data_IF_305739617239
#
_entry.id   IF_305739617239
#
_cell.length_a   1.000
_cell.length_b   1.000
_cell.length_c   1.000
_cell.angle_alpha   90.00
_cell.angle_beta   90.00
_cell.angle_gamma   90.00
#
_symmetry.space_group_name_H-M   'P 1'
#
loop_
_entity.id
_entity.type
_entity.pdbx_description
1 polymer ?
#
# COMPACT_ATOMS: atom_id res chain seq x y z
N UNK A 1 -0.57 52.61 50.04
CA UNK A 1 -1.26 51.71 49.41
C UNK A 1 -0.29 51.01 48.10
N UNK A 2 0.64 50.40 47.87
CA UNK A 2 1.91 49.96 47.50
C UNK A 2 0.94 49.42 45.61
N UNK A 3 1.64 49.69 45.15
CA UNK A 3 1.32 49.85 43.66
C UNK A 3 2.53 48.45 43.62
N UNK A 4 1.80 46.45 43.26
CA UNK A 4 2.61 45.96 42.69
C UNK A 4 3.14 45.93 41.00
N UNK A 5 3.95 46.31 41.47
CA UNK A 5 4.98 46.39 39.97
C UNK A 5 5.57 44.64 39.40
N UNK A 6 4.77 43.85 38.82
CA UNK A 6 5.01 42.83 38.18
C UNK A 6 5.98 43.36 37.05
N UNK A 7 7.63 43.17 37.24
CA UNK A 7 8.84 42.96 36.52
C UNK A 7 8.37 42.08 35.68
N UNK A 8 8.00 42.25 33.93
CA UNK A 8 8.06 41.75 32.70
C UNK A 8 8.96 40.45 32.79
N UNK A 9 9.09 39.25 32.78
CA UNK A 9 10.04 38.51 32.27
C UNK A 9 10.13 38.03 30.82
N UNK A 10 10.93 39.29 30.13
CA UNK A 10 11.07 38.85 28.69
C UNK A 10 12.38 38.96 28.14
N UNK A 11 12.75 37.66 28.62
CA UNK A 11 14.20 37.51 27.98
C UNK A 11 14.67 35.96 28.05
N UNK A 12 15.27 35.51 27.04
CA UNK A 12 15.74 34.11 26.79
C UNK A 12 15.06 33.05 26.09
N UNK A 13 14.22 33.06 25.08
CA UNK A 13 14.65 32.29 24.16
C UNK A 13 14.62 32.72 23.08
N UNK A 14 16.07 33.07 22.54
CA UNK A 14 16.95 33.20 21.64
C UNK A 14 18.04 31.66 21.83
N UNK A 15 16.87 31.08 21.19
CA UNK A 15 17.76 29.71 21.72
C UNK A 15 18.28 29.61 19.70
N UNK A 16 19.92 29.73 19.81
CA UNK A 16 20.66 29.53 18.55
C UNK A 16 20.21 28.65 17.53
N UNK A 17 19.38 29.79 16.35
CA UNK A 17 18.93 28.98 15.24
C UNK A 17 20.49 29.03 14.26
N UNK A 18 21.53 28.22 15.03
CA UNK A 18 22.65 27.96 13.95
C UNK A 18 21.90 27.74 12.30
N UNK A 19 21.91 28.49 11.51
CA UNK A 19 21.35 28.90 10.30
C UNK A 19 22.70 27.75 9.69
N UNK A 20 22.44 26.67 8.85
CA UNK A 20 22.84 25.73 8.52
C UNK A 20 24.17 26.12 7.10
N UNK A 21 25.12 25.66 7.53
CA UNK A 21 26.37 26.41 7.00
C UNK A 21 26.00 26.51 5.23
N UNK A 22 26.50 27.10 3.99
CA UNK A 22 25.79 27.35 3.29
C UNK A 22 26.50 25.81 2.23
N UNK A 23 27.72 25.60 3.10
CA UNK A 23 28.16 24.19 2.52
C UNK A 23 27.02 22.65 2.78
N UNK A 24 26.57 23.21 3.59
CA UNK A 24 26.03 21.43 3.99
C UNK A 24 24.64 21.29 3.15
N UNK A 25 23.90 22.73 2.93
CA UNK A 25 22.76 22.83 1.98
C UNK A 25 23.59 22.37 0.33
N UNK A 26 24.60 23.27 -0.16
CA UNK A 26 25.23 22.76 -1.30
C UNK A 26 25.23 21.36 -1.87
N UNK A 27 25.38 20.82 -0.55
CA UNK A 27 25.84 19.07 -0.65
C UNK A 27 24.34 18.48 -1.06
N UNK A 28 23.44 18.70 -0.34
CA UNK A 28 22.40 17.88 -0.25
C UNK A 28 21.66 18.25 -1.29
N UNK A 29 21.67 19.43 -2.56
CA UNK A 29 21.10 20.43 -3.69
C UNK A 29 21.59 19.35 -4.53
N UNK A 30 23.54 19.35 -4.53
CA UNK A 30 24.00 18.03 -5.17
C UNK A 30 23.71 16.54 -5.17
N UNK A 31 23.27 16.19 -4.57
CA UNK A 31 22.60 14.49 -4.12
C UNK A 31 21.76 14.86 -5.13
N UNK A 32 20.17 16.08 -4.44
CA UNK A 32 19.17 15.54 -5.46
C UNK A 32 19.49 15.47 -6.88
N UNK A 33 20.55 16.00 -7.43
CA UNK A 33 20.61 15.66 -8.74
C UNK A 33 21.33 14.65 -9.23
N UNK A 34 21.52 13.77 -8.89
CA UNK A 34 22.12 12.67 -9.09
C UNK A 34 20.85 10.79 -8.86
N UNK A 35 19.60 11.93 -7.78
CA UNK A 35 18.81 11.02 -7.55
C UNK A 35 17.23 11.51 -8.29
N UNK A 36 16.40 10.07 -9.01
CA UNK A 36 15.45 10.28 -9.80
C UNK A 36 14.20 9.96 -9.31
N UNK A 37 13.25 10.29 -9.44
CA UNK A 37 12.06 9.36 -9.24
C UNK A 37 11.57 8.73 -10.30
N UNK A 38 11.06 7.25 -9.61
CA UNK A 38 10.83 6.25 -11.13
C UNK A 38 9.50 6.31 -11.21
N UNK A 39 8.27 6.32 -12.01
CA UNK A 39 7.10 6.02 -12.19
C UNK A 39 6.95 5.14 -13.12
N UNK A 40 6.08 4.37 -12.52
CA UNK A 40 5.87 2.83 -13.20
C UNK A 40 4.38 3.07 -13.52
N UNK A 41 3.67 2.80 -14.70
CA UNK A 41 2.25 3.35 -15.03
C UNK A 41 1.72 1.74 -15.55
N UNK A 42 0.57 1.25 -15.12
CA UNK A 42 0.17 -0.17 -14.98
C UNK A 42 -0.99 -0.04 -15.58
N UNK A 43 -1.94 -0.98 -16.50
CA UNK A 43 -3.08 -0.91 -16.58
C UNK A 43 -4.10 -0.76 -15.51
N UNK A 44 -3.52 -0.94 -14.37
CA UNK A 44 -4.50 -1.25 -12.85
C UNK A 44 -4.15 -0.15 -12.00
N UNK A 45 -2.84 0.73 -11.95
CA UNK A 45 -2.54 1.61 -11.04
C UNK A 45 -0.93 2.30 -11.26
N UNK A 46 -0.70 2.73 -10.48
CA UNK A 46 0.82 3.87 -10.56
C UNK A 46 1.79 3.02 -9.26
N UNK A 47 2.71 2.56 -9.61
CA UNK A 47 4.04 2.32 -9.05
C UNK A 47 5.06 3.21 -9.04
N UNK A 48 5.27 3.75 -7.51
CA UNK A 48 6.63 4.97 -7.66
C UNK A 48 7.84 4.18 -6.81
N UNK A 49 9.25 4.78 -7.39
CA UNK A 49 10.50 4.15 -6.70
C UNK A 49 11.20 5.81 -6.77
N UNK A 50 12.70 5.44 -6.95
CA UNK A 50 13.81 6.10 -6.84
C UNK A 50 14.49 5.15 -7.38
N UNK A 51 15.37 5.95 -8.19
CA UNK A 51 16.59 5.82 -8.73
C UNK A 51 17.96 6.78 -8.89
N UNK A 52 19.44 6.33 -8.90
CA UNK A 52 20.74 6.73 -8.97
C UNK A 52 20.90 6.89 -10.14
N UNK A 53 21.37 8.31 -10.25
CA UNK A 53 22.11 8.74 -11.68
C UNK A 53 23.79 7.98 -11.78
N UNK A 54 24.48 7.43 -12.71
CA UNK A 54 25.40 6.23 -12.52
C UNK A 54 26.46 7.08 -13.61
N UNK A 55 25.88 7.44 -14.27
CA UNK A 55 26.72 8.55 -15.56
C UNK A 55 26.25 9.23 -16.35
N UNK A 56 27.03 10.18 -16.70
CA UNK A 56 26.51 11.23 -18.08
C UNK A 56 26.42 10.76 -19.11
N UNK A 57 25.87 9.34 -19.25
CA UNK A 57 25.09 8.40 -20.16
C UNK A 57 23.53 8.16 -20.09
N UNK A 58 23.22 8.24 -19.21
CA UNK A 58 22.14 8.44 -18.57
C UNK A 58 21.59 6.89 -17.95
N UNK A 59 22.56 6.18 -17.65
CA UNK A 59 22.24 4.88 -17.05
C UNK A 59 21.97 5.38 -15.17
N UNK A 60 20.95 4.33 -15.42
CA UNK A 60 20.38 5.22 -13.77
C UNK A 60 20.38 3.57 -13.12
N UNK A 61 20.44 3.24 -11.67
CA UNK A 61 20.72 2.19 -11.24
C UNK A 61 19.14 2.19 -10.21
N UNK A 62 18.38 1.02 -9.77
CA UNK A 62 17.59 0.79 -9.09
C UNK A 62 17.20 -0.28 -8.71
N UNK A 63 15.75 -0.73 -8.42
CA UNK A 63 15.47 -2.22 -7.76
C UNK A 63 14.74 -2.78 -8.99
N UNK A 64 14.75 -3.98 -9.18
CA UNK A 64 13.90 -4.93 -10.08
C UNK A 64 12.40 -4.87 -9.59
N UNK A 65 11.63 -5.11 -8.44
CA UNK A 65 10.47 -4.30 -8.12
C UNK A 65 9.94 -3.30 -7.83
N UNK A 66 11.03 -2.58 -8.42
CA UNK A 66 10.42 -1.20 -9.26
C UNK A 66 10.21 -1.23 -10.40
N UNK A 67 10.45 -1.65 -10.86
CA UNK A 67 10.53 -1.62 -12.99
C UNK A 67 10.05 -2.63 -13.38
N UNK A 68 8.80 -3.86 -12.04
CA UNK A 68 8.50 -4.97 -12.69
C UNK A 68 7.17 -5.03 -13.12
N UNK A 69 6.41 -5.27 -14.18
CA UNK A 69 5.25 -5.44 -14.70
C UNK A 69 4.36 -4.12 -15.44
N UNK A 70 5.39 -3.26 -15.87
CA UNK A 70 5.11 -2.22 -16.37
C UNK A 70 4.85 -2.09 -18.12
N UNK A 71 3.51 -1.51 -17.95
CA UNK A 71 2.83 -0.65 -19.27
C UNK A 71 3.86 0.36 -19.80
N UNK A 72 4.01 1.27 -18.88
CA UNK A 72 4.90 2.30 -19.53
C UNK A 72 6.11 3.13 -17.86
N UNK A 73 6.96 2.85 -18.66
CA UNK A 73 8.43 3.15 -17.59
C UNK A 73 8.48 5.08 -17.84
N UNK A 74 8.85 5.51 -16.75
CA UNK A 74 9.26 6.94 -16.79
C UNK A 74 10.17 7.47 -15.61
N UNK A 75 11.23 8.28 -15.46
CA UNK A 75 11.54 8.77 -14.55
C UNK A 75 11.39 10.30 -14.64
N UNK A 76 11.47 11.15 -13.28
CA UNK A 76 10.85 11.98 -13.20
C UNK A 76 12.21 12.94 -12.45
N UNK A 77 13.14 14.30 -12.93
CA UNK A 77 14.46 14.59 -12.26
C UNK A 77 13.74 15.76 -11.04
N UNK A 78 14.70 16.01 -10.40
CA UNK A 78 14.57 17.02 -9.46
C UNK A 78 14.38 18.48 -10.07
N UNK A 79 14.94 18.65 -11.20
CA UNK A 79 14.78 19.97 -11.56
C UNK A 79 13.48 20.42 -12.44
N UNK A 80 12.60 19.08 -13.05
CA UNK A 80 12.20 19.26 -14.42
C UNK A 80 11.00 18.19 -13.85
N UNK A 81 9.87 18.30 -13.69
CA UNK A 81 8.64 18.07 -13.61
C UNK A 81 8.26 17.07 -15.12
N UNK A 82 8.79 17.27 -16.25
CA UNK A 82 8.95 16.17 -16.88
C UNK A 82 8.87 14.83 -16.86
N UNK A 83 8.15 13.61 -17.58
CA UNK A 83 8.15 12.40 -17.52
C UNK A 83 9.55 12.61 -18.76
N UNK A 84 10.46 11.46 -18.58
CA UNK A 84 11.26 11.25 -19.68
C UNK A 84 11.25 9.69 -19.73
N UNK A 85 10.83 8.85 -20.97
CA UNK A 85 10.67 7.72 -20.39
C UNK A 85 12.23 7.00 -20.65
N UNK A 86 11.80 5.62 -19.89
CA UNK A 86 12.92 4.93 -19.56
C UNK A 86 13.00 3.92 -20.20
N UNK A 87 14.12 3.44 -21.11
CA UNK A 87 14.58 1.62 -21.34
C UNK A 87 15.52 1.13 -20.06
N UNK A 88 14.87 -0.53 -19.60
CA UNK A 88 15.25 -0.89 -19.13
C UNK A 88 16.77 -2.11 -20.09
N UNK A 89 18.14 -1.81 -19.34
CA UNK A 89 18.96 -1.99 -19.80
C UNK A 89 19.25 -3.46 -19.19
N UNK A 90 19.63 -3.32 -17.63
CA UNK A 90 19.89 -4.69 -16.87
C UNK A 90 18.20 -4.92 -15.95
N UNK A 91 17.93 -5.89 -15.90
CA UNK A 91 16.48 -6.62 -15.41
C UNK A 91 17.59 -7.77 -14.54
N UNK A 92 17.41 -7.97 -13.28
CA UNK A 92 17.75 -9.09 -12.06
C UNK A 92 17.53 -8.94 -11.09
N UNK A 93 15.93 -10.33 -10.69
CA UNK A 93 15.44 -10.60 -10.16
C UNK A 93 15.75 -10.71 -8.85
N UNK A 94 16.76 -11.81 -8.71
CA UNK A 94 17.27 -12.98 -7.82
C UNK A 94 18.45 -11.64 -7.04
N UNK A 95 19.21 -10.05 -7.58
CA UNK A 95 19.64 -9.25 -6.73
C UNK A 95 18.82 -8.11 -6.38
N UNK A 96 17.25 -7.92 -6.73
CA UNK A 96 16.85 -7.17 -6.80
C UNK A 96 17.12 -5.96 -6.99
N UNK A 97 17.74 -6.17 -7.92
CA UNK A 97 18.36 -4.71 -8.71
C UNK A 97 18.16 -4.44 -10.30
N UNK A 98 18.34 -3.21 -10.89
CA UNK A 98 17.73 -3.35 -12.27
C UNK A 98 18.60 -2.29 -12.75
N UNK A 99 19.25 -2.05 -13.97
CA UNK A 99 19.75 -0.56 -14.00
C UNK A 99 18.24 -0.11 -15.64
N UNK A 100 18.24 1.03 -15.90
CA UNK A 100 17.48 1.80 -16.96
C UNK A 100 18.32 3.01 -17.24
N UNK A 101 18.16 2.96 -18.64
CA UNK A 101 18.97 4.56 -19.61
C UNK A 101 17.65 5.83 -19.91
N UNK A 102 18.16 6.41 -19.79
CA UNK A 102 17.34 7.89 -20.33
C UNK A 102 18.31 8.66 -21.01
N UNK A 103 18.13 9.21 -22.07
CA UNK A 103 19.15 9.79 -22.74
C UNK A 103 18.88 11.60 -22.47
N UNK A 104 20.22 12.08 -22.42
CA UNK A 104 20.05 13.38 -22.68
C UNK A 104 19.77 13.80 -21.31
N UNK A 105 19.94 13.21 -19.64
CA UNK A 105 19.62 13.37 -18.54
C UNK A 105 20.76 14.40 -18.46
N UNK A 106 20.23 15.37 -17.63
CA UNK A 106 20.92 16.06 -16.94
C UNK A 106 20.93 16.07 -15.37
N UNK A 107 22.01 15.67 -14.72
CA UNK A 107 22.12 15.21 -13.13
C UNK A 107 23.63 14.90 -12.82
N UNK A 108 24.18 14.93 -11.23
CA UNK A 108 24.93 14.52 -11.10
C UNK A 108 25.35 13.04 -10.62
N UNK A 109 26.22 12.45 -11.67
CA UNK A 109 26.29 11.52 -11.36
C UNK A 109 26.76 10.81 -9.59
N UNK A 110 26.09 9.91 -9.30
CA UNK A 110 26.71 9.38 -7.35
C UNK A 110 27.39 8.30 -7.57
N UNK A 111 28.31 8.80 -7.26
CA UNK A 111 29.82 8.17 -7.25
C UNK A 111 29.65 7.00 -6.19
N UNK A 112 30.29 5.62 -6.71
CA UNK A 112 29.89 4.46 -5.76
C UNK A 112 31.38 3.95 -4.70
N UNK A 113 30.79 3.65 -3.77
CA UNK A 113 31.39 2.91 -2.61
C UNK A 113 31.46 1.43 -2.61
N UNK A 114 32.32 0.63 -3.33
CA UNK A 114 32.02 -0.58 -3.14
C UNK A 114 33.06 -1.56 -2.21
N UNK A 115 33.65 -0.39 -1.31
CA UNK A 115 34.39 -1.13 -0.66
C UNK A 115 33.70 -1.83 0.78
N UNK A 116 34.84 -2.05 1.59
CA UNK A 116 34.30 -2.70 3.17
C UNK A 116 33.54 -1.61 3.76
N UNK A 117 32.59 -1.95 3.80
CA UNK A 117 31.33 -1.18 4.55
C UNK A 117 31.76 -1.73 6.54
N UNK A 118 31.93 -0.60 7.16
CA UNK A 118 31.96 -1.40 8.75
C UNK A 118 30.81 -0.82 9.08
N UNK A 119 30.72 -1.91 10.67
CA UNK A 119 29.35 -1.56 11.49
C UNK A 119 29.37 0.00 12.33
N UNK A 120 28.34 0.41 12.31
CA UNK A 120 28.00 1.66 13.50
C UNK A 120 28.73 2.56 12.06
N UNK A 121 28.93 2.66 10.81
CA UNK A 121 29.30 3.31 9.97
C UNK A 121 27.86 4.03 9.37
N UNK A 122 28.44 5.54 9.40
CA UNK A 122 26.78 6.71 9.34
C UNK A 122 26.49 6.26 7.80
N UNK A 123 25.20 5.97 7.71
CA UNK A 123 24.23 6.15 6.42
C UNK A 123 23.30 6.54 6.40
N UNK A 124 22.91 6.77 5.15
CA UNK A 124 21.70 7.54 4.67
C UNK A 124 20.89 7.40 3.81
N UNK A 125 19.60 6.65 3.78
CA UNK A 125 18.64 6.32 2.62
C UNK A 125 18.28 7.52 2.39
N UNK A 126 18.71 7.85 1.03
CA UNK A 126 17.93 9.26 -0.09
C UNK A 126 17.37 8.64 -0.94
N UNK A 127 15.97 9.23 -1.15
CA UNK A 127 15.19 8.39 -2.52
C UNK A 127 13.84 9.62 -2.18
N UNK A 128 12.77 9.51 -3.17
CA UNK A 128 11.68 9.88 -3.44
C UNK A 128 10.65 9.52 -2.48
N UNK A 129 9.95 9.59 -1.77
CA UNK A 129 8.37 9.34 -1.11
C UNK A 129 7.59 8.92 -2.13
N UNK A 130 6.84 7.83 -2.10
CA UNK A 130 5.59 7.45 -2.74
C UNK A 130 4.42 7.37 -2.23
N UNK A 131 4.26 8.68 -0.65
CA UNK A 131 2.78 9.04 -0.63
C UNK A 131 2.57 10.62 -1.03
N UNK A 132 3.12 10.54 -2.28
CA UNK A 132 2.97 11.88 -3.22
C UNK A 132 1.61 11.02 -4.02
N UNK A 133 1.19 10.21 -4.42
CA UNK A 133 0.60 10.04 -5.47
C UNK A 133 -0.73 9.26 -4.71
N UNK A 134 -0.74 10.02 -3.75
CA UNK A 134 -1.89 9.94 -2.89
C UNK A 134 -2.59 11.23 -2.55
N UNK A 135 -2.41 12.06 -2.96
CA UNK A 135 -2.56 13.39 -3.18
C UNK A 135 -3.40 14.21 -4.06
N UNK A 136 -5.00 14.65 -3.97
CA UNK A 136 -5.87 15.43 -4.81
C UNK A 136 -4.93 16.43 -5.33
N UNK A 137 -4.92 16.26 -6.58
CA UNK A 137 -3.52 17.31 -7.37
C UNK A 137 -2.54 16.17 -7.21
N UNK A 138 -2.17 15.41 -7.06
CA UNK A 138 -0.89 14.43 -7.06
C UNK A 138 0.24 14.15 -8.27
N UNK A 139 1.04 15.50 -9.01
CA UNK A 139 2.06 15.30 -9.38
C UNK A 139 3.31 16.30 -8.90
N UNK A 140 2.91 17.29 -8.32
CA UNK A 140 3.68 18.13 -7.96
C UNK A 140 4.74 18.43 -6.84
N UNK A 141 5.98 17.89 -7.61
CA UNK A 141 7.05 17.97 -6.82
C UNK A 141 7.78 17.39 -5.29
N UNK A 142 8.18 16.10 -5.72
CA UNK A 142 8.52 15.57 -4.31
C UNK A 142 9.73 16.01 -4.67
N UNK A 143 10.10 16.54 -3.28
CA UNK A 143 11.71 16.86 -2.83
C UNK A 143 12.18 15.23 -2.49
N UNK A 144 13.18 14.78 -2.68
CA UNK A 144 13.72 13.76 -2.08
C UNK A 144 13.87 14.44 -0.39
N UNK A 145 14.06 12.59 0.09
CA UNK A 145 14.29 12.92 1.89
C UNK A 145 15.38 11.47 1.85
N UNK A 146 15.89 12.40 2.80
CA UNK A 146 17.11 11.57 3.23
C UNK A 146 16.59 11.40 4.87
N UNK A 147 16.92 9.63 5.22
CA UNK A 147 16.41 9.68 6.46
C UNK A 147 17.97 9.02 7.05
N UNK A 148 18.74 9.04 8.12
CA UNK A 148 19.62 9.03 8.73
C UNK A 148 19.64 7.97 9.59
N UNK A 149 20.66 6.98 9.35
CA UNK A 149 21.07 5.81 10.21
C UNK A 149 22.56 5.23 10.38
N UNK A 150 22.93 3.99 11.01
CA UNK A 150 24.21 3.91 11.01
C UNK A 150 23.94 1.87 10.31
N UNK A 151 25.05 1.46 9.98
CA UNK A 151 25.06 0.12 9.56
C UNK A 151 24.75 -0.64 10.75
N UNK A 152 23.96 -1.79 10.71
CA UNK A 152 24.15 -2.42 12.04
C UNK A 152 24.90 -3.80 11.85
N UNK A 153 24.85 -4.15 10.21
CA UNK A 153 25.65 -5.57 9.89
C UNK A 153 25.64 -5.26 8.69
N UNK A 154 26.82 -5.94 7.82
CA UNK A 154 27.06 -6.52 6.63
C UNK A 154 27.14 -7.71 6.48
N UNK A 155 26.30 -8.90 5.38
CA UNK A 155 26.11 -10.33 5.61
C UNK A 155 26.05 -10.42 4.12
N UNK A 156 26.45 -12.13 3.85
CA UNK A 156 25.75 -12.52 2.68
C UNK A 156 24.28 -13.40 3.33
N UNK A 157 23.70 -13.08 2.43
CA UNK A 157 22.34 -13.75 2.35
C UNK A 157 21.34 -13.95 1.27
N UNK A 158 20.28 -13.77 0.84
CA UNK A 158 19.42 -13.89 -0.53
C UNK A 158 17.64 -13.04 -0.06
N UNK A 159 17.22 -12.92 -1.14
CA UNK A 159 16.05 -11.73 -1.22
C UNK A 159 14.65 -13.68 -1.63
N UNK A 160 15.36 -14.21 -0.99
CA UNK A 160 14.21 -15.76 -1.28
C UNK A 160 14.49 -16.30 -2.34
N UNK A 161 15.51 -15.81 -3.48
CA UNK A 161 16.08 -17.27 -4.25
C UNK A 161 17.17 -17.90 -3.75
N UNK A 162 17.82 -18.48 -4.63
CA UNK A 162 19.13 -19.06 -4.97
C UNK A 162 20.77 -18.71 -4.38
N UNK A 163 20.63 -17.31 -5.33
CA UNK A 163 21.57 -16.47 -5.45
C UNK A 163 21.97 -16.25 -3.98
N UNK A 164 22.93 -15.85 -3.32
CA UNK A 164 23.35 -15.82 -2.58
C UNK A 164 24.06 -14.09 -2.69
N UNK A 165 23.68 -12.79 -2.06
CA UNK A 165 24.46 -12.13 -2.66
C UNK A 165 24.70 -10.87 -0.82
N UNK A 166 25.38 -10.11 -1.50
CA UNK A 166 26.13 -9.19 -0.27
C UNK A 166 24.78 -8.03 0.28
N UNK A 167 24.07 -7.97 1.53
CA UNK A 167 23.45 -7.36 2.46
C UNK A 167 23.89 -6.34 3.29
N UNK A 168 23.30 -4.98 3.05
CA UNK A 168 23.89 -4.08 4.62
C UNK A 168 22.62 -3.61 5.04
N UNK A 169 22.74 -4.54 6.08
CA UNK A 169 21.07 -4.13 7.36
C UNK A 169 21.86 -2.80 8.08
N UNK A 170 20.94 -2.07 7.86
CA UNK A 170 20.83 0.10 8.98
C UNK A 170 19.41 -0.20 9.20
N UNK A 171 19.49 1.25 10.25
CA UNK A 171 18.47 1.65 10.92
C UNK A 171 17.76 3.03 10.15
N UNK A 172 18.45 3.46 8.99
CA UNK A 172 18.23 4.22 8.10
C UNK A 172 16.64 4.00 7.93
N UNK A 173 16.04 5.13 7.97
CA UNK A 173 14.59 4.58 7.82
C UNK A 173 13.92 4.58 6.29
N UNK A 174 14.02 3.35 6.05
CA UNK A 174 13.32 3.14 4.35
C UNK A 174 11.58 2.93 4.02
N UNK A 175 11.34 3.94 3.78
CA UNK A 175 9.55 4.22 3.33
C UNK A 175 9.57 4.06 1.80
N UNK A 176 7.94 3.32 1.57
CA UNK A 176 7.71 3.34 0.71
C UNK A 176 7.70 4.49 -0.65
N UNK A 177 8.62 4.28 -1.84
CA UNK A 177 9.18 5.34 -2.65
C UNK A 177 10.92 5.33 -2.74
N UNK A 178 11.02 5.21 -1.78
CA UNK A 178 13.03 5.18 -1.42
C UNK A 178 13.42 3.84 -1.94
N UNK A 179 12.59 3.07 -2.15
CA UNK A 179 13.21 1.89 -2.62
C UNK A 179 13.96 1.86 -3.88
N UNK A 180 14.85 1.51 -4.26
CA UNK A 180 15.75 1.56 -5.45
C UNK A 180 16.71 2.72 -5.39
N UNK A 181 16.86 3.54 -4.59
CA UNK A 181 17.27 5.14 -4.20
C UNK A 181 19.13 4.31 -3.46
N UNK A 182 19.92 5.68 -3.64
CA UNK A 182 21.09 5.07 -2.56
C UNK A 182 21.18 4.73 -1.25
N UNK A 183 21.49 3.98 -0.56
CA UNK A 183 22.21 4.51 0.73
C UNK A 183 23.61 4.62 0.46
N UNK A 184 23.75 6.21 1.19
CA UNK A 184 25.02 6.93 0.87
C UNK A 184 25.64 6.63 2.33
N UNK A 185 27.05 7.05 2.16
CA UNK A 185 28.07 6.91 3.19
C UNK A 185 27.80 8.12 3.44
N UNK A 186 28.59 9.16 4.45
CA UNK A 186 28.56 10.87 5.11
C UNK A 186 29.26 11.31 4.18
N UNK A 187 30.23 11.04 3.32
CA UNK A 187 30.73 11.03 2.06
C UNK A 187 29.86 11.68 0.73
N UNK A 188 28.70 10.81 0.71
CA UNK A 188 27.92 11.04 -0.30
C UNK A 188 27.76 10.18 -1.39
N UNK A 189 28.49 8.79 -1.33
CA UNK A 189 28.81 7.76 -1.91
C UNK A 189 27.43 6.98 -1.50
N UNK A 190 27.82 6.36 -3.03
CA UNK A 190 26.38 4.89 -2.51
C UNK A 190 27.63 3.48 -2.35
N UNK A 191 27.06 3.27 -1.21
CA UNK A 191 27.28 2.06 -0.53
C UNK A 191 26.38 1.42 -0.72
N UNK A 192 25.54 1.10 -1.45
CA UNK A 192 24.28 0.07 -1.88
C UNK A 192 22.96 0.52 -2.01
N UNK A 193 22.24 0.00 -2.68
CA UNK A 193 20.48 0.10 -3.26
C UNK A 193 19.49 -0.05 -1.98
N UNK A 194 18.93 0.80 -1.45
CA UNK A 194 17.89 0.29 -0.66
C UNK A 194 16.75 -0.42 -1.31
N UNK A 195 16.25 -1.27 -0.62
CA UNK A 195 15.35 -2.29 -0.60
C UNK A 195 14.32 -2.92 -0.13
N UNK A 196 13.21 -3.00 -0.23
CA UNK A 196 11.91 -3.50 0.82
C UNK A 196 11.98 -4.84 0.49
N UNK A 197 12.49 -5.32 -0.16
CA UNK A 197 12.00 -6.95 -0.57
C UNK A 197 11.76 -7.67 0.48
N UNK A 198 12.14 -7.49 2.04
CA UNK A 198 12.11 -8.36 2.68
C UNK A 198 11.03 -7.64 3.77
N UNK A 199 9.43 -7.35 3.17
CA UNK A 199 9.31 -7.18 4.35
C UNK A 199 8.86 -7.54 5.88
N UNK A 200 8.98 -8.85 6.50
CA UNK A 200 8.34 -9.08 7.25
C UNK A 200 9.36 -8.85 8.69
N UNK A 201 10.02 -8.23 8.34
CA UNK A 201 10.79 -7.49 9.34
C UNK A 201 10.80 -6.07 9.82
N UNK A 202 10.54 -5.37 8.90
CA UNK A 202 10.53 -3.89 8.62
C UNK A 202 9.41 -3.36 9.48
N UNK A 203 9.77 -2.94 10.90
CA UNK A 203 9.05 -2.65 12.09
C UNK A 203 9.62 -2.73 13.81
N UNK A 204 11.11 -2.93 13.83
CA UNK A 204 12.01 -3.12 14.60
C UNK A 204 12.93 -2.30 14.37
N UNK A 205 13.16 -1.11 13.27
CA UNK A 205 14.01 -0.68 13.06
C UNK A 205 15.36 -1.15 12.35
N UNK A 206 14.85 -1.96 11.30
CA UNK A 206 15.71 -2.65 10.58
C UNK A 206 15.26 -2.23 9.52
N UNK A 207 16.53 -2.09 8.60
CA UNK A 207 16.52 -2.02 7.31
C UNK A 207 16.97 -2.55 6.17
N UNK A 208 17.33 -2.66 5.02
CA UNK A 208 18.09 -3.56 4.05
C UNK A 208 18.59 -2.76 3.20
N UNK A 209 19.75 -2.72 2.27
CA UNK A 209 19.64 -2.27 0.81
C UNK A 209 20.72 -3.29 0.47
N UNK A 210 20.94 -4.07 -0.84
CA UNK A 210 21.54 -4.33 -1.70
C UNK A 210 23.05 -3.80 -1.59
N UNK A 211 24.23 -4.62 -1.27
CA UNK A 211 26.01 -3.92 -1.46
C UNK A 211 25.97 -3.36 -2.43
N UNK A 212 26.67 -2.05 -2.67
CA UNK A 212 26.88 -1.37 -3.67
C UNK A 212 27.98 -3.01 -5.19
N UNK A 213 28.95 -3.24 -4.24
CA UNK A 213 29.45 -4.65 -4.96
C UNK A 213 28.77 -5.68 -5.96
N UNK A 214 27.31 -5.50 -5.64
CA UNK A 214 26.42 -6.27 -6.15
C UNK A 214 26.28 -5.35 -7.88
N UNK A 215 25.92 -4.14 -7.09
CA UNK A 215 25.30 -3.43 -8.51
C UNK A 215 27.10 -3.08 -9.60
N UNK A 216 28.30 -2.75 -8.72
CA UNK A 216 29.73 -3.30 -9.51
C UNK A 216 29.46 -3.95 -10.38
N UNK A 217 29.30 -5.27 -9.91
CA UNK A 217 29.52 -6.58 -10.51
C UNK A 217 28.70 -6.35 -11.61
N UNK A 218 27.77 -6.05 -11.83
CA UNK A 218 26.80 -6.19 -12.81
C UNK A 218 27.00 -5.01 -13.78
N UNK A 219 27.24 -3.77 -13.34
CA UNK A 219 27.80 -3.00 -14.42
C UNK A 219 29.24 -3.40 -15.28
N UNK A 220 30.25 -3.59 -14.68
CA UNK A 220 31.35 -4.35 -14.94
C UNK A 220 31.16 -5.54 -16.42
N UNK A 221 30.34 -6.54 -15.96
CA UNK A 221 29.60 -7.53 -16.41
C UNK A 221 29.14 -7.13 -18.13
N UNK A 222 28.55 -5.58 -17.59
CA UNK A 222 27.63 -4.77 -19.16
C UNK A 222 28.70 -4.11 -19.81
N UNK A 223 29.64 -3.61 -19.20
CA UNK A 223 30.63 -2.58 -19.30
C UNK A 223 30.49 -1.51 -19.46
N UNK A 224 29.39 -0.49 -18.50
CA UNK A 224 28.41 0.68 -18.06
C UNK A 224 29.62 1.20 -17.29
N UNK A 225 30.00 2.05 -17.68
CA UNK A 225 30.88 3.15 -16.84
C UNK A 225 30.27 3.71 -15.80
N UNK A 226 31.13 4.20 -14.42
CA UNK A 226 30.71 4.53 -13.54
C UNK A 226 31.50 5.15 -12.26
N UNK A 227 31.23 6.07 -11.82
CA UNK A 227 32.24 6.73 -10.93
C UNK A 227 32.85 6.45 -9.49
N UNK A 228 33.57 5.38 -9.33
CA UNK A 228 34.42 4.72 -8.30
C UNK A 228 35.15 5.34 -7.10
N UNK A 229 34.32 5.48 -6.05
CA UNK A 229 35.79 6.29 -4.74
C UNK A 229 35.22 5.44 -3.78
N UNK A 230 36.15 4.77 -3.61
CA UNK A 230 36.39 4.45 -1.99
C UNK A 230 37.58 4.91 -1.02
N UNK A 231 37.87 6.36 -1.45
CA UNK A 231 38.80 6.90 -0.44
C UNK A 231 38.40 6.79 0.77
N UNK A 232 39.14 7.02 2.00
CA UNK A 232 38.44 7.62 3.27
C UNK A 232 37.76 8.16 3.39
N UNK A 233 36.40 8.08 4.22
CA UNK A 233 35.60 9.48 4.29
C UNK A 233 36.40 10.10 5.91
N UNK A 234 37.26 10.68 5.16
CA UNK A 234 37.41 12.00 6.63
C UNK A 234 36.22 12.37 7.30
N UNK A 235 35.35 12.58 7.92
CA UNK A 235 34.72 13.55 8.62
C UNK A 235 35.53 14.31 9.95
N UNK A 236 36.58 14.25 9.90
CA UNK A 236 37.24 14.88 10.86
C UNK A 236 38.12 15.97 10.21
N UNK A 237 38.40 16.24 9.33
CA UNK A 237 38.99 17.47 8.66
C UNK A 237 37.93 18.17 8.88
N UNK A 238 38.00 18.93 9.56
CA UNK A 238 37.10 20.70 9.76
C UNK A 238 36.00 20.26 10.22
N UNK A 239 34.85 19.42 11.03
CA UNK A 239 33.57 19.71 11.01
C UNK A 239 33.12 19.28 12.61
N UNK A 240 33.94 19.62 13.75
CA UNK A 240 33.50 19.26 14.90
C UNK A 240 32.26 20.15 15.55
N UNK A 241 31.84 21.74 14.70
CA UNK A 241 30.74 22.39 14.64
C UNK A 241 30.08 21.97 13.90
N UNK A 242 30.00 21.53 12.64
CA UNK A 242 29.61 21.48 11.45
C UNK A 242 28.69 20.26 11.27
N UNK A 243 29.49 19.10 11.94
CA UNK A 243 28.96 17.71 11.49
C UNK A 243 27.64 17.51 12.37
N UNK A 244 27.48 18.26 13.63
CA UNK A 244 26.52 18.34 14.13
C UNK A 244 25.44 19.19 14.24
N UNK A 245 26.19 20.47 12.94
CA UNK A 245 24.84 21.58 12.74
C UNK A 245 24.46 21.00 11.54
N UNK A 246 25.12 20.26 10.57
CA UNK A 246 24.77 19.25 9.89
C UNK A 246 23.32 18.37 9.83
N UNK A 247 23.48 17.45 10.64
CA UNK A 247 23.03 16.49 11.31
C UNK A 247 21.71 16.90 11.80
N UNK A 248 22.19 17.91 12.90
CA UNK A 248 21.14 19.15 13.32
C UNK A 248 20.06 19.27 12.08
N UNK A 249 20.39 20.14 10.92
CA UNK A 249 19.77 21.06 10.33
C UNK A 249 18.91 19.41 8.65
N UNK A 250 20.23 18.57 9.04
CA UNK A 250 18.90 17.24 7.92
C UNK A 250 17.87 16.97 8.78
N UNK A 251 18.38 16.79 10.26
CA UNK A 251 16.86 16.01 10.79
C UNK A 251 16.27 17.42 11.41
N UNK A 252 16.22 18.28 11.29
CA UNK A 252 15.23 19.33 11.05
C UNK A 252 14.54 19.75 10.33
N UNK A 253 15.06 19.43 9.02
CA UNK A 253 14.41 19.41 7.93
C UNK A 253 13.49 18.37 7.28
N UNK A 254 13.82 16.63 7.78
CA UNK A 254 13.12 15.81 7.75
C UNK A 254 11.99 15.55 8.71
N UNK A 255 12.55 16.16 10.27
CA UNK A 255 11.24 16.27 11.04
C UNK A 255 10.04 17.32 10.66
N UNK A 256 10.80 18.69 9.90
CA UNK A 256 9.51 19.40 9.51
C UNK A 256 8.71 18.81 8.75
N UNK A 257 9.52 18.11 7.64
CA UNK A 257 8.67 17.53 6.61
C UNK A 257 7.67 16.50 6.91
N UNK A 258 8.07 15.65 7.71
CA UNK A 258 7.31 14.79 8.82
C UNK A 258 5.83 15.16 9.42
N UNK A 259 6.43 16.49 9.91
CA UNK A 259 5.36 17.01 10.94
C UNK A 259 4.34 17.71 9.72
N UNK A 260 4.71 18.43 8.54
CA UNK A 260 3.97 18.86 7.24
C UNK A 260 3.10 17.64 6.93
N UNK A 261 3.60 16.70 6.21
CA UNK A 261 2.71 15.33 6.25
C UNK A 261 2.31 15.07 7.09
N UNK A 262 2.33 14.80 8.04
CA UNK A 262 1.38 14.06 9.10
C UNK A 262 -0.04 15.30 9.83
N UNK A 263 0.39 16.62 9.31
CA UNK A 263 -0.64 17.55 9.48
C UNK A 263 -1.50 17.75 7.99
N UNK A 264 -0.91 17.03 6.42
CA UNK A 264 -1.68 16.58 5.66
C UNK A 264 -2.44 15.43 5.68
N UNK A 265 -2.07 14.54 6.43
CA UNK A 265 -2.45 13.26 6.63
C UNK A 265 -3.84 13.39 7.61
N UNK A 266 -3.30 14.61 8.60
CA UNK A 266 -4.55 14.03 9.22
C UNK A 266 -5.67 15.45 8.60
N UNK A 267 -5.34 16.21 8.00
CA UNK A 267 -6.77 17.13 7.44
C UNK A 267 -7.09 16.28 6.34
N UNK A 268 -6.59 15.16 5.49
CA UNK A 268 -7.16 14.32 4.60
C UNK A 268 -8.34 12.99 5.35
N UNK A 269 -7.71 12.93 6.47
CA UNK A 269 -8.43 12.41 7.60
C UNK A 269 -9.63 12.76 7.81
N UNK A 270 -9.66 13.99 8.47
CA UNK A 270 -10.64 15.10 8.90
C UNK A 270 -11.60 15.09 8.15
N UNK A 271 -11.10 15.28 6.67
CA UNK A 271 -12.28 15.88 5.28
C UNK A 271 -12.64 14.32 5.11
N UNK A 272 -12.25 13.00 5.21
CA UNK A 272 -13.08 11.66 4.87
C UNK A 272 -14.24 11.58 5.85
N UNK A 273 -14.19 11.88 7.46
CA UNK A 273 -14.70 11.61 8.28
C UNK A 273 -15.95 12.39 7.83
N UNK A 274 -15.44 14.02 8.00
CA UNK A 274 -16.61 14.48 7.41
C UNK A 274 -17.81 14.27 6.19
N UNK A 275 -16.99 13.92 5.36
CA UNK A 275 -17.66 13.12 4.27
C UNK A 275 -18.74 12.07 4.56
N UNK A 276 -18.17 11.49 5.45
CA UNK A 276 -18.63 9.94 6.29
C UNK A 276 -19.73 10.38 7.32
N UNK A 277 -19.46 11.54 8.02
CA UNK A 277 -20.78 11.86 9.04
C UNK A 277 -21.43 12.87 8.20
N UNK A 278 -21.34 13.46 7.09
CA UNK A 278 -22.68 14.09 6.29
C UNK A 278 -23.54 12.95 5.43
N UNK A 279 -22.83 11.55 4.63
CA UNK A 279 -23.65 10.54 4.41
C UNK A 279 -24.50 9.89 5.35
N UNK A 280 -23.94 9.75 6.59
CA UNK A 280 -24.86 8.94 8.00
C UNK A 280 -25.83 9.97 8.30
N UNK A 281 -25.58 11.63 8.49
CA UNK A 281 -26.56 12.64 8.75
C UNK A 281 -27.93 12.57 7.01
N UNK A 282 -27.18 12.20 6.51
CA UNK A 282 -27.90 12.57 5.51
C UNK A 282 -29.39 11.11 5.13
N UNK A 283 -28.42 9.63 5.76
CA UNK A 283 -29.72 8.85 5.56
C UNK A 283 -30.33 8.75 7.41
N UNK A 284 -30.13 9.56 8.45
CA UNK A 284 -30.79 9.63 9.04
C UNK A 284 -31.99 10.64 8.90
N UNK A 285 -31.75 12.08 7.96
CA UNK A 285 -32.63 12.13 8.08
C UNK A 285 -33.98 12.06 6.88
N UNK A 286 -33.20 10.98 6.08
CA UNK A 286 -34.44 10.34 5.12
C UNK A 286 -35.35 9.51 6.06
N UNK A 287 -34.72 8.63 6.88
CA UNK A 287 -35.57 7.89 7.55
C UNK A 287 -36.48 8.78 8.65
N UNK A 288 -36.00 9.81 9.17
CA UNK A 288 -37.03 10.98 10.09
C UNK A 288 -38.28 11.37 8.89
N UNK A 289 -37.73 11.76 8.05
CA UNK A 289 -38.74 12.15 7.02
C UNK A 289 -39.43 11.17 6.22
N UNK A 290 -39.37 10.23 6.56
CA UNK A 290 -39.92 8.97 5.84
C UNK A 290 -40.93 8.39 7.43
N UNK A 291 -40.10 8.58 9.03
CA UNK A 291 -41.18 8.56 9.77
C UNK A 291 -42.45 9.52 9.96
N UNK A 292 -41.94 10.97 9.73
CA UNK A 292 -43.24 12.27 9.64
C UNK A 292 -44.25 11.98 8.71
N UNK A 293 -43.67 11.46 7.33
CA UNK A 293 -44.70 10.93 6.59
C UNK A 293 -46.00 10.21 7.03
N UNK A 294 -44.87 8.91 7.42
CA UNK A 294 -46.04 7.60 8.36
C UNK A 294 -47.17 8.20 8.43
N UNK A 295 -46.54 9.08 9.85
CA UNK A 295 -47.61 9.10 11.13
C UNK A 295 -48.23 10.22 10.71
N UNK A 296 -48.35 11.25 9.58
CA UNK A 296 -49.40 12.18 8.89
C UNK A 296 -50.15 11.31 8.20
N UNK A 297 -49.34 10.27 7.28
CA UNK A 297 -50.86 9.70 6.85
C UNK A 297 -51.49 8.52 7.64
N UNK A 298 -50.93 8.00 8.28
CA UNK A 298 -51.88 7.60 9.64
C UNK A 298 -52.62 8.43 10.29
N UNK A 299 -52.44 9.61 10.73
CA UNK A 299 -53.08 10.39 11.57
C UNK A 299 -54.85 10.86 10.57
N UNK A 300 -54.16 11.47 9.43
CA UNK A 300 -55.25 11.41 8.07
C UNK A 300 -56.03 10.68 7.78
N UNK A 301 -56.20 8.94 7.95
CA UNK A 301 -56.43 8.55 7.95
C UNK A 301 -57.49 8.32 8.77
N UNK A 302 -56.94 8.32 10.28
CA UNK A 302 -57.93 8.40 11.47
C UNK A 302 -58.96 9.15 11.92
N UNK A 303 -58.38 10.48 11.43
CA UNK A 303 -59.29 11.56 11.23
C UNK A 303 -60.48 11.31 10.26
N UNK A 304 -60.12 10.99 9.19
CA UNK A 304 -61.18 10.37 7.84
C UNK A 304 -62.08 9.75 8.71
N UNK A 305 -61.84 8.50 9.00
CA UNK A 305 -62.50 7.35 9.72
C UNK A 305 -63.34 7.68 11.00
N UNK A 306 -63.09 8.89 11.46
CA UNK A 306 -63.41 9.70 12.63
C UNK A 306 -64.49 9.88 11.94
N UNK A 307 -64.50 11.44 11.07
CA UNK A 307 -66.06 11.95 10.26
C UNK A 307 -66.85 10.73 9.79
N UNK A 308 -66.14 9.87 9.40
CA UNK A 308 -67.04 8.69 8.28
C UNK A 308 -68.16 8.00 9.77
N UNK A 309 -67.67 7.77 11.01
CA UNK A 309 -68.39 7.84 11.98
C UNK A 309 -69.30 8.76 12.69
N UNK A 310 -68.60 9.38 12.59
CA UNK A 310 -69.57 10.65 13.07
C UNK A 310 -70.70 10.83 12.37
N UNK A 311 -71.04 10.80 10.91
CA UNK A 311 -71.76 11.05 9.96
C UNK A 311 -72.86 9.98 9.87
N UNK A 312 -72.14 8.53 9.72
CA UNK A 312 -72.91 7.61 10.18
C UNK A 312 -73.57 7.27 11.77
N UNK A 313 -73.25 7.78 12.76
CA UNK A 313 -73.70 7.60 13.85
C UNK A 313 -75.28 9.08 13.77
N UNK A 314 -74.79 10.23 13.45
CA UNK A 314 -75.68 11.45 13.42
C UNK A 314 -76.68 10.49 12.15
N UNK A 315 -76.72 9.77 11.14
CA UNK A 315 -77.69 9.62 10.59
C UNK A 315 -78.57 7.76 10.84
N UNK A 316 -77.98 7.53 11.95
CA UNK A 316 -78.97 6.52 12.74
C UNK A 316 -78.69 5.24 12.49
N UNK A 317 -77.36 5.01 11.74
CA UNK A 317 -76.83 4.09 11.29
C UNK A 317 -75.32 3.27 11.57
N UNK A 318 -76.28 2.69 12.68
CA UNK A 318 -74.88 2.59 14.12
C UNK A 318 -74.20 1.13 13.65
N UNK A 319 -75.03 0.59 12.93
CA UNK A 319 -74.07 -0.80 12.28
C UNK A 319 -73.49 -0.70 11.38
N UNK A 320 -73.54 -0.03 10.87
CA UNK A 320 -72.54 0.20 9.47
C UNK A 320 -71.54 1.07 9.80
N UNK A 321 -71.42 1.43 10.36
CA UNK A 321 -70.22 2.71 10.81
C UNK A 321 -69.45 1.83 11.51
N UNK A 322 -69.92 1.17 12.66
CA UNK A 322 -69.02 -0.39 13.13
C UNK A 322 -68.44 -1.35 12.12
N UNK A 323 -68.66 -1.74 11.34
CA UNK A 323 -68.34 -2.98 10.19
C UNK A 323 -67.49 -1.59 9.42
N UNK A 324 -67.64 -0.47 8.92
CA UNK A 324 -66.60 0.38 8.12
C UNK A 324 -65.34 0.59 9.24
N UNK A 325 -65.17 0.39 10.59
CA UNK A 325 -63.87 0.88 11.03
C UNK A 325 -63.33 -0.78 11.18
N UNK A 326 -64.12 -1.79 11.64
CA UNK A 326 -63.63 -3.02 11.97
C UNK A 326 -62.84 -3.34 9.93
N UNK A 327 -63.30 -3.30 9.05
CA UNK A 327 -62.80 -3.62 7.63
C UNK A 327 -61.52 -2.63 7.75
N UNK A 328 -61.49 -1.54 7.63
CA UNK A 328 -59.96 -0.37 7.79
C UNK A 328 -59.13 -0.65 8.85
N UNK A 329 -59.25 -0.71 10.14
CA UNK A 329 -58.16 -1.05 10.83
C UNK A 329 -57.27 -2.29 10.94
N UNK A 330 -58.10 -3.49 10.36
CA UNK A 330 -57.12 -4.73 10.91
C UNK A 330 -56.59 -4.73 9.40
N UNK A 331 -56.37 -4.86 8.40
CA UNK A 331 -55.07 -4.50 7.55
C UNK A 331 -54.51 -3.85 7.59
N UNK A 332 -54.04 -2.09 8.76
CA UNK A 332 -53.32 -1.29 8.82
C UNK A 332 -52.66 -1.83 9.96
N UNK A 333 -53.40 -2.84 10.82
CA UNK A 333 -52.50 -2.89 11.77
C UNK A 333 -51.53 -4.51 11.45
N UNK A 334 -51.54 -5.08 10.64
CA UNK A 334 -50.59 -6.08 9.83
C UNK A 334 -49.73 -5.44 9.11
N UNK A 335 -49.70 -3.71 8.22
CA UNK A 335 -48.76 -3.85 7.63
C UNK A 335 -47.74 -2.93 8.54
N UNK A 336 -48.07 -2.79 9.66
CA UNK A 336 -46.99 -1.91 10.90
C UNK A 336 -46.46 -3.33 11.48
N UNK A 337 -46.53 -4.47 11.56
CA UNK A 337 -45.55 -5.39 12.20
C UNK A 337 -44.52 -6.00 11.26
N UNK A 338 -44.20 -5.57 10.00
CA UNK A 338 -43.37 -6.23 9.42
C UNK A 338 -42.35 -5.25 9.06
N UNK A 339 -41.01 -4.88 9.45
CA UNK A 339 -40.02 -4.22 9.34
C UNK A 339 -39.25 -3.83 10.88
N UNK A 340 -38.60 -4.71 11.21
CA UNK A 340 -37.54 -4.17 12.48
C UNK A 340 -36.42 -4.73 12.24
N UNK A 341 -35.36 -4.04 11.91
CA UNK A 341 -33.75 -4.13 11.47
C UNK A 341 -33.62 -5.52 12.69
N UNK A 342 -32.82 -6.88 11.98
CA UNK A 342 -32.60 -7.75 13.04
C UNK A 342 -31.49 -7.29 13.31
N UNK A 343 -30.67 -7.58 15.11
CA UNK A 343 -29.56 -7.60 15.18
C UNK A 343 -28.54 -8.62 14.83
N UNK A 344 -27.41 -8.62 14.79
CA UNK A 344 -26.40 -9.49 14.44
C UNK A 344 -26.28 -10.70 15.79
N UNK A 345 -26.60 -12.11 15.60
CA UNK A 345 -26.14 -13.10 16.81
C UNK A 345 -24.98 -13.67 16.50
N UNK A 346 -24.66 -13.75 17.63
CA UNK A 346 -23.72 -14.48 18.00
C UNK A 346 -22.71 -16.08 17.97
N UNK A 347 -21.46 -15.84 17.87
CA UNK A 347 -20.48 -17.47 17.74
C UNK A 347 -21.23 -18.61 18.07
N UNK A 348 -20.77 -19.27 17.61
CA UNK A 348 -21.08 -21.01 17.76
C UNK A 348 -19.40 -21.34 18.24
N UNK A 349 -19.61 -22.21 19.44
CA UNK A 349 -18.49 -23.06 19.94
C UNK A 349 -18.19 -24.00 19.09
N UNK A 350 -17.29 -25.16 19.03
CA UNK A 350 -16.51 -25.71 18.57
C UNK A 350 -16.95 -27.54 19.96
N UNK A 351 -16.89 -28.64 19.26
CA UNK A 351 -16.67 -29.86 19.74
C UNK A 351 -17.34 -31.37 19.22
N UNK A 352 -16.38 -32.13 18.94
CA UNK A 352 -16.97 -32.84 17.83
C UNK A 352 -17.47 -34.45 17.71
N UNK A 353 -17.37 -34.90 16.64
CA UNK A 353 -17.33 -36.36 16.33
C UNK A 353 -18.55 -37.00 15.85
N UNK A 354 -18.32 -38.47 15.11
CA UNK A 354 -17.26 -38.61 14.64
C UNK A 354 -17.64 -39.62 12.88
N UNK A 355 -17.31 -39.65 12.06
CA UNK A 355 -16.64 -40.05 10.44
C UNK A 355 -18.31 -41.45 10.39
N UNK A 356 -19.06 -40.96 8.80
CA UNK A 356 -19.61 -42.02 7.83
C UNK A 356 -18.56 -41.78 6.64
N UNK A 357 -18.64 -42.71 5.71
CA UNK A 357 -17.97 -42.63 4.61
C UNK A 357 -19.04 -43.13 4.02
N UNK A 358 -18.96 -42.54 2.45
CA UNK A 358 -20.27 -42.69 1.61
C UNK A 358 -19.70 -41.63 0.04
N UNK A 359 -19.93 -42.52 -0.66
CA UNK A 359 -19.69 -42.12 -2.25
C UNK A 359 -20.69 -41.45 -3.14
N UNK A 360 -19.70 -40.28 -4.08
CA UNK A 360 -20.23 -39.63 -5.23
C UNK A 360 -21.78 -39.47 -5.48
N UNK A 361 -21.80 -38.32 -5.34
CA UNK A 361 -22.40 -37.55 -6.34
C UNK A 361 -22.33 -35.69 -6.81
N UNK A 362 -22.46 -35.93 -7.85
CA UNK A 362 -22.29 -34.54 -8.73
C UNK A 362 -23.25 -33.38 -7.91
N UNK A 363 -22.42 -32.55 -7.40
CA UNK A 363 -23.40 -31.03 -7.13
C UNK A 363 -23.09 -29.93 -7.25
N UNK A 364 -23.74 -29.49 -7.75
CA UNK A 364 -23.67 -27.99 -8.35
C UNK A 364 -23.53 -27.10 -7.63
N UNK A 365 -22.55 -25.37 -7.05
CA UNK A 365 -22.70 -24.99 -6.18
C UNK A 365 -23.59 -23.48 -6.14
N UNK A 366 -24.65 -23.59 -5.68
CA UNK A 366 -25.45 -22.50 -5.32
C UNK A 366 -25.46 -22.75 -3.99
N UNK A 367 -25.03 -22.07 -2.95
CA UNK A 367 -25.03 -21.00 -1.98
C UNK A 367 -23.53 -20.56 -1.59
N UNK A 368 -24.06 -19.15 -1.63
CA UNK A 368 -23.43 -17.83 -0.39
C UNK A 368 -21.53 -18.15 -0.06
N UNK A 369 -20.58 -19.49 -0.31
CA UNK A 369 -19.70 -19.66 0.18
C UNK A 369 -17.98 -19.15 -0.27
N UNK A 370 -16.87 -19.28 0.42
CA UNK A 370 -16.23 -18.41 0.16
C UNK A 370 -15.47 -19.72 -0.62
N UNK A 371 -13.89 -19.36 -0.82
CA UNK A 371 -13.26 -20.63 -0.95
C UNK A 371 -12.16 -20.20 0.35
N UNK A 372 -11.28 -21.36 0.57
CA UNK A 372 -10.35 -21.76 0.95
C UNK A 372 -8.71 -22.36 0.27
N UNK A 373 -7.45 -21.86 0.57
CA UNK A 373 -7.10 -21.82 -0.61
C UNK A 373 -5.54 -22.63 0.58
N UNK A 374 -5.10 -23.78 0.61
CA UNK A 374 -4.26 -24.28 1.37
C UNK A 374 -3.36 -25.50 1.09
N UNK A 375 -2.71 -24.96 1.50
CA UNK A 375 -1.02 -25.79 1.06
C UNK A 375 0.61 -25.25 1.30
N UNK A 376 1.52 -24.95 0.52
CA UNK A 376 3.08 -25.20 0.81
C UNK A 376 3.55 -24.39 -0.13
N UNK A 377 4.46 -23.30 1.15
CA UNK A 377 5.32 -22.81 0.11
C UNK A 377 6.69 -23.49 0.40
N UNK A 378 7.49 -23.99 -0.99
CA UNK A 378 9.15 -25.13 -0.33
C UNK A 378 8.57 -26.40 0.29
N UNK A 379 9.42 -26.54 1.43
CA UNK A 379 8.89 -27.63 2.16
C UNK A 379 8.39 -27.75 3.49
N UNK A 380 8.45 -26.37 3.89
CA UNK A 380 7.80 -26.59 5.20
C UNK A 380 6.66 -25.28 5.71
N UNK A 381 6.62 -24.31 4.74
CA UNK A 381 5.89 -23.23 5.13
C UNK A 381 4.44 -23.77 4.76
N UNK A 382 3.58 -23.05 5.58
CA UNK A 382 2.05 -23.46 5.51
C UNK A 382 0.82 -22.34 4.83
N UNK A 383 1.02 -22.30 4.10
CA UNK A 383 -0.29 -21.30 3.64
C UNK A 383 -1.62 -21.87 3.81
N UNK A 384 -2.53 -21.04 3.87
CA UNK A 384 -3.97 -20.70 4.02
C UNK A 384 -4.62 -19.30 3.94
N UNK A 385 -5.14 -18.80 2.91
CA UNK A 385 -5.90 -17.95 2.44
C UNK A 385 -7.43 -18.18 2.22
N UNK A 386 -8.14 -17.24 2.73
CA UNK A 386 -9.22 -17.50 3.16
C UNK A 386 -9.82 -16.60 2.10
N UNK A 387 -10.90 -16.75 0.60
CA UNK A 387 -11.20 -15.44 -0.53
C UNK A 387 -12.97 -15.98 0.27
N UNK A 388 -13.29 -14.46 1.03
CA UNK A 388 -14.59 -15.18 1.52
C UNK A 388 -15.81 -14.12 0.66
N UNK A 389 -17.10 -14.27 1.20
CA UNK A 389 -18.17 -14.29 -0.23
C UNK A 389 -18.25 -12.30 -0.23
N UNK A 390 -17.41 -11.72 0.93
CA UNK A 390 -17.26 -10.40 0.81
C UNK A 390 -16.44 -9.69 -0.25
N UNK A 391 -14.96 -10.12 -0.36
CA UNK A 391 -14.58 -10.14 -1.47
C UNK A 391 -14.63 -10.41 -2.85
N UNK A 392 -15.65 -11.27 -3.24
CA UNK A 392 -15.88 -12.02 -4.24
C UNK A 392 -17.41 -11.06 -4.31
N UNK A 393 -17.74 -10.09 -3.55
CA UNK A 393 -19.47 -9.71 -3.91
C UNK A 393 -19.38 -8.42 -4.89
N UNK A 394 -18.09 -7.87 -5.15
CA UNK A 394 -17.85 -6.72 -6.80
C UNK A 394 -17.77 -8.10 -7.39
N UNK A 395 -18.36 -8.82 -8.42
CA UNK A 395 -18.41 -9.68 -9.34
C UNK A 395 -17.25 -9.24 -10.30
N UNK A 396 -17.08 -8.16 -10.48
CA UNK A 396 -16.07 -7.86 -11.68
C UNK A 396 -14.81 -7.21 -11.12
N UNK A 397 -14.76 -7.31 -10.29
CA UNK A 397 -13.06 -6.91 -9.03
C UNK A 397 -12.91 -8.33 -8.73
N UNK A 398 -13.25 -8.98 -8.38
CA UNK A 398 -12.72 -10.01 -7.78
C UNK A 398 -11.66 -10.10 -6.55
N UNK A 399 -11.75 -11.19 -5.86
CA UNK A 399 -10.30 -11.08 -5.02
C UNK A 399 -9.09 -11.26 -5.28
N UNK A 400 -8.24 -10.43 -5.47
CA UNK A 400 -6.76 -10.61 -6.19
C UNK A 400 -5.83 -10.89 -4.67
N UNK A 401 -4.80 -11.78 -5.52
CA UNK A 401 -3.80 -12.33 -4.68
C UNK A 401 -2.34 -11.85 -5.36
N UNK A 402 -1.48 -11.67 -4.31
CA UNK A 402 -0.14 -11.52 -4.73
C UNK A 402 0.69 -10.70 -3.52
N UNK A 403 2.07 -10.47 -4.12
CA UNK A 403 2.74 -10.34 -2.78
C UNK A 403 2.77 -9.11 -2.56
N UNK A 404 2.31 -7.82 -3.07
CA UNK A 404 2.18 -6.83 -2.90
C UNK A 404 1.10 -5.95 -2.35
N UNK A 405 1.25 -6.23 -0.51
CA UNK A 405 0.25 -5.68 0.62
C UNK A 405 -0.92 -4.75 0.20
N UNK A 406 -0.19 -3.46 -0.98
CA UNK A 406 -1.51 -2.58 -1.33
C UNK A 406 -1.81 -2.32 -2.49
N UNK A 407 -1.29 -3.59 -3.47
CA UNK A 407 -1.99 -3.85 -4.45
C UNK A 407 -3.06 -5.00 -4.58
N UNK A 408 -3.24 -5.75 -3.34
CA UNK A 408 -3.88 -6.85 -3.76
C UNK A 408 -4.88 -7.11 -2.06
N UNK A 409 -5.81 -7.90 -2.75
CA UNK A 409 -6.97 -8.26 -1.30
C UNK A 409 -6.40 -8.97 -0.54
N UNK A 410 -5.58 -9.70 -0.60
CA UNK A 410 -4.97 -11.30 0.43
C UNK A 410 -3.81 -11.76 -0.31
N UNK A 411 -3.00 -10.78 1.02
CA UNK A 411 -1.22 -11.27 0.17
C UNK A 411 -0.54 -12.63 0.54
N UNK A 412 -0.13 -13.02 -0.30
CA UNK A 412 0.73 -14.15 -0.64
C UNK A 412 2.15 -13.75 -0.66
N UNK A 413 3.19 -13.67 0.60
CA UNK A 413 4.25 -12.91 0.25
C UNK A 413 5.61 -14.78 0.48
N UNK A 414 5.81 -14.00 -1.46
CA UNK A 414 6.34 -15.36 -1.94
C UNK A 414 7.57 -14.34 -3.16
N UNK A 415 8.52 -14.77 -3.44
CA UNK A 415 9.65 -14.00 -4.26
C UNK A 415 8.83 -14.49 -5.65
N UNK A 416 8.69 -15.61 -5.62
CA UNK A 416 7.51 -16.48 -7.23
C UNK A 416 6.64 -15.83 -7.58
N UNK A 417 6.01 -14.97 -6.39
CA UNK A 417 4.57 -14.61 -6.86
C UNK A 417 4.78 -13.16 -7.49
N UNK A 418 4.15 -12.62 -8.53
CA UNK A 418 4.27 -11.37 -8.76
C UNK A 418 3.51 -10.59 -7.66
N UNK A 419 3.41 -8.79 -7.69
CA UNK A 419 2.93 -7.71 -6.95
C UNK A 419 1.21 -8.13 -6.94
N UNK A 420 0.63 -8.55 -8.18
CA UNK A 420 -0.62 -8.89 -8.70
C UNK A 420 -0.08 -10.32 -9.09
N UNK A 421 -1.05 -10.84 -8.90
CA UNK A 421 -0.49 -12.47 -9.66
C UNK A 421 -2.11 -12.62 -10.22
N UNK A 422 -2.95 -13.07 -9.27
CA UNK A 422 -3.88 -13.53 -10.06
C UNK A 422 -5.38 -12.86 -9.32
N UNK A 423 -6.36 -13.01 -10.01
CA UNK A 423 -7.24 -12.83 -9.39
C UNK A 423 -8.89 -14.27 -9.73
N UNK A 424 -9.32 -13.88 -8.34
CA UNK A 424 -10.06 -14.82 -8.29
C UNK A 424 -11.88 -14.14 -8.56
N UNK A 425 -12.93 -14.66 -9.30
CA UNK A 425 -13.94 -14.26 -9.29
C UNK A 425 -15.35 -14.92 -9.02
N UNK A 426 -16.21 -14.25 -9.03
CA UNK A 426 -17.57 -15.16 -9.38
C UNK A 426 -18.32 -15.10 -10.52
N UNK A 427 -18.38 -16.30 -11.14
CA UNK A 427 -18.62 -16.14 -12.83
C UNK A 427 -20.23 -16.73 -12.88
N UNK A 428 -20.78 -16.94 -13.38
CA UNK A 428 -22.24 -17.56 -14.08
C UNK A 428 -22.47 -18.77 -13.12
N UNK A 429 -21.07 -19.91 -13.07
CA UNK A 429 -21.52 -21.39 -12.82
C UNK A 429 -20.46 -21.48 -11.91
N UNK A 430 -20.38 -20.57 -10.84
CA UNK A 430 -18.81 -20.82 -9.70
C UNK A 430 -17.82 -19.86 -9.70
N UNK A 431 -16.75 -20.38 -9.22
CA UNK A 431 -15.47 -19.40 -9.23
C UNK A 431 -14.89 -19.53 -10.86
N UNK A 432 -14.56 -18.08 -11.05
CA UNK A 432 -13.61 -18.05 -11.80
C UNK A 432 -12.04 -18.19 -11.37
N UNK A 433 -10.72 -18.53 -11.92
CA UNK A 433 -9.70 -17.80 -11.77
C UNK A 433 -8.71 -17.27 -13.18
N UNK A 434 -8.51 -15.88 -12.70
CA UNK A 434 -7.25 -15.11 -14.08
C UNK A 434 -6.21 -15.23 -13.81
N UNK A 435 -5.07 -15.10 -14.56
CA UNK A 435 -3.43 -14.78 -13.78
C UNK A 435 -3.87 -13.14 -14.48
N UNK A 436 -3.56 -12.41 -13.77
CA UNK A 436 -3.31 -11.10 -14.04
C UNK A 436 -1.75 -10.74 -14.52
N UNK A 437 -1.18 -11.39 -15.30
CA UNK A 437 0.36 -11.35 -16.26
C UNK A 437 1.35 -11.76 -15.66
N UNK A 438 1.03 -12.59 -14.48
CA UNK A 438 2.89 -12.90 -13.68
C UNK A 438 3.44 -13.69 -14.31
N UNK A 439 4.73 -13.07 -13.95
CA UNK A 439 5.96 -13.09 -14.12
C UNK A 439 6.28 -15.06 -14.27
N UNK A 440 5.77 -15.50 -13.06
CA UNK A 440 5.92 -17.19 -13.25
C UNK A 440 4.71 -17.95 -13.21
N UNK A 441 3.84 -16.92 -14.02
CA UNK A 441 2.31 -17.60 -14.13
C UNK A 441 1.74 -18.70 -13.49
N UNK A 442 0.26 -18.47 -13.69
CA UNK A 442 -0.49 -18.99 -12.86
C UNK A 442 -0.77 -20.84 -13.49
N UNK A 443 -1.21 -22.06 -12.92
CA UNK A 443 -1.72 -22.84 -13.27
C UNK A 443 -3.18 -23.50 -12.93
N UNK A 444 -3.82 -24.68 -13.16
CA UNK A 444 -4.94 -24.91 -12.46
C UNK A 444 -4.68 -26.67 -13.01
N UNK A 445 -4.45 -27.38 -12.14
CA UNK A 445 -4.71 -28.74 -12.19
C UNK A 445 -2.96 -28.84 -13.26
N UNK A 446 -2.08 -28.18 -13.23
CA UNK A 446 -1.12 -28.18 -14.00
C UNK A 446 -1.23 -27.89 -15.15
N UNK A 447 -2.26 -27.22 -15.58
CA UNK A 447 -2.35 -26.48 -16.86
C UNK A 447 -1.89 -24.85 -16.68
N UNK A 448 -0.85 -24.33 -17.65
CA UNK A 448 -0.75 -22.99 -17.30
C UNK A 448 -2.07 -22.14 -18.07
N UNK A 449 -2.40 -21.08 -17.48
CA UNK A 449 -3.65 -20.32 -17.91
C UNK A 449 -2.66 -19.20 -18.73
N UNK A 450 -3.90 -18.76 -19.90
CA UNK A 450 -3.66 -17.43 -20.42
C UNK A 450 -3.67 -16.31 -19.81
N UNK A 451 -2.80 -15.25 -20.11
CA UNK A 451 -3.13 -13.75 -19.22
C UNK A 451 -4.61 -13.38 -19.68
N UNK A 452 -4.91 -12.38 -18.59
CA UNK A 452 -6.38 -12.11 -18.37
C UNK A 452 -7.25 -12.72 -19.25
N UNK A 453 -7.29 -14.13 -18.96
CA UNK A 453 -8.43 -14.63 -19.75
C UNK A 453 -8.62 -16.09 -18.45
N UNK A 454 -10.35 -15.41 -17.70
CA UNK A 454 -10.89 -16.56 -16.97
C UNK A 454 -10.71 -17.70 -16.98
N UNK A 455 -10.82 -18.50 -16.39
CA UNK A 455 -10.96 -20.13 -16.51
C UNK A 455 -12.00 -20.59 -15.06
N UNK A 456 -12.30 -21.42 -15.37
CA UNK A 456 -13.68 -21.97 -14.31
C UNK A 456 -12.26 -22.64 -13.10
N UNK A 457 -12.87 -22.14 -12.15
CA UNK A 457 -11.82 -22.49 -10.75
C UNK A 457 -12.85 -23.69 -10.07
N UNK A 458 -12.48 -25.22 -10.23
CA UNK A 458 -13.06 -25.68 -9.54
C UNK A 458 -12.74 -26.34 -7.94
N UNK A 459 -13.46 -26.96 -6.92
CA UNK A 459 -13.29 -27.27 -5.87
C UNK A 459 -12.18 -28.94 -5.58
N UNK A 460 -11.38 -28.65 -5.34
CA UNK A 460 -10.75 -29.81 -4.95
C UNK A 460 -9.38 -29.74 -6.20
N UNK A 461 -9.59 -28.37 -7.16
CA UNK A 461 -8.40 -28.20 -8.18
C UNK A 461 -7.30 -27.81 -7.37
N UNK A 462 -6.34 -28.14 -7.92
CA UNK A 462 -4.43 -27.76 -7.78
C UNK A 462 -4.43 -26.24 -8.34
N UNK A 463 -4.47 -25.13 -7.04
CA UNK A 463 -3.87 -23.89 -7.90
C UNK A 463 -2.50 -23.71 -7.92
N UNK A 464 -1.87 -23.25 -8.40
CA UNK A 464 -0.20 -23.06 -8.94
C UNK A 464 0.08 -21.93 -8.87
N UNK A 465 0.68 -20.91 -8.27
CA UNK A 465 0.64 -19.49 -8.17
C UNK A 465 2.28 -19.25 -7.83
N UNK A 466 2.77 -18.99 -9.25
CA UNK A 466 4.63 -19.15 -9.48
C UNK A 466 5.04 -20.59 -8.94
N UNK A 467 5.57 -20.57 -7.74
CA UNK A 467 6.18 -21.99 -7.30
C UNK A 467 5.04 -22.60 -6.05
N UNK A 468 4.36 -21.68 -5.56
CA UNK A 468 3.10 -21.64 -4.80
C UNK A 468 2.65 -22.81 -5.07
N UNK A 469 1.99 -24.04 -4.26
CA UNK A 469 0.85 -24.68 -4.74
C UNK A 469 -0.24 -25.18 -3.61
N UNK A 470 -1.43 -24.72 -3.76
CA UNK A 470 -2.60 -24.94 -3.12
C UNK A 470 -3.29 -25.90 -4.00
N UNK A 471 -4.27 -26.08 -2.85
CA UNK A 471 -5.22 -26.81 -2.76
C UNK A 471 -6.52 -26.20 -2.74
N UNK A 472 -7.60 -26.20 -3.45
CA UNK A 472 -8.76 -25.58 -3.52
C UNK A 472 -10.03 -25.89 -2.94
N UNK A 473 -10.20 -25.96 -1.58
CA UNK A 473 -11.44 -25.96 -1.22
C UNK A 473 -12.81 -25.19 -0.67
N UNK A 474 -13.64 -25.35 -0.27
CA UNK A 474 -14.80 -24.70 0.36
C UNK A 474 -14.53 -24.22 1.69
N UNK A 475 -15.14 -22.82 1.89
CA UNK A 475 -14.60 -22.43 3.01
C UNK A 475 -15.83 -21.80 4.11
#
# INVERSE_FOLDING_TARGET
>A
MQKLRVPLLLASVLSLLALPSNAALKRVEELERGVVRIVNLMSDGTSTGTGSLLNNDGYIATNHHVIEDYDELFIITHNDEQRIEAEVIIDSPQLDLAVIRVRGIQGNPVAINDGSLGKTSQVYAFGYPGISDQAPGGHAAVQATATEGTVSRVYTGSWGGSRALKIVQHDAAVNPGNSGGPLLDACGRMVGTNTMAIKAQAGHGAFWASHASELTAILNSKGISFTRDTSTCDTSGGAGTDAKAREDALSAKSAAQLAEQRAKEAELKAAELRTQMDEQLGERDKQLNWLIDNVLLAGSIMAGLLVITLLLAVKGNRQKAAQVVHQVVEPLSQRFRGSAPQRPATTPSHQPGPTQVAQHAVATPNNGGGLVLSGFKGHSDSVCLQVTSSLLADGSKGCSIGRHPQLVDLLLDDSSVSRRHLRISRGSNGFMVEDLNSTNGTRVNGQPLQPFKPVPLAVDSQLQIGDVKLLVSLG
#
